data_IF_166886333701
#
_entry.id   IF_166886333701
#
_cell.length_a   1.000
_cell.length_b   1.000
_cell.length_c   1.000
_cell.angle_alpha   90.00
_cell.angle_beta   90.00
_cell.angle_gamma   90.00
#
_symmetry.space_group_name_H-M   'P 1'
#
loop_
_entity.id
_entity.type
_entity.pdbx_description
1 polymer ?
#
# COMPACT_ATOMS: atom_id res chain seq x y z
N UNK A 1 -1.86 -18.75 -7.52
CA UNK A 1 -2.60 -19.78 -6.19
C UNK A 1 -1.59 -19.49 -5.20
N UNK A 2 -0.98 -18.77 -4.74
CA UNK A 2 0.33 -18.94 -3.48
C UNK A 2 -0.46 -17.59 -2.67
N UNK A 3 -1.29 -16.75 -3.01
CA UNK A 3 -1.72 -15.66 -2.31
C UNK A 3 -2.81 -15.93 -0.97
N UNK A 4 -3.94 -16.96 -1.32
CA UNK A 4 -4.87 -17.31 -0.48
C UNK A 4 -4.44 -17.68 1.17
N UNK A 5 -3.24 -18.63 0.59
CA UNK A 5 -2.63 -19.56 1.55
C UNK A 5 -1.81 -18.53 3.12
N UNK A 6 -1.46 -17.40 3.29
CA UNK A 6 -1.54 -16.58 4.29
C UNK A 6 -1.91 -16.07 4.91
N UNK A 7 -3.35 -15.94 4.07
CA UNK A 7 -4.64 -15.36 5.04
C UNK A 7 -4.62 -15.91 7.02
N UNK A 8 -4.47 -17.53 6.61
CA UNK A 8 -4.64 -18.77 7.93
C UNK A 8 -3.86 -18.81 8.82
N UNK A 9 -2.74 -18.04 8.66
CA UNK A 9 -1.08 -18.32 9.82
C UNK A 9 -1.53 -17.28 11.21
N UNK A 10 -2.07 -16.54 11.52
CA UNK A 10 -2.39 -15.92 12.65
C UNK A 10 -3.02 -16.51 13.85
N UNK A 11 -2.74 -17.31 13.75
CA UNK A 11 -2.94 -18.19 15.10
C UNK A 11 -2.11 -19.53 15.15
N UNK A 12 -1.55 -19.34 16.64
CA UNK A 12 -0.32 -19.55 16.82
C UNK A 12 -0.31 -21.04 17.23
N UNK A 13 0.25 -21.77 16.09
CA UNK A 13 0.75 -23.35 16.59
C UNK A 13 2.90 -23.65 16.04
N UNK A 14 3.58 -23.14 17.24
CA UNK A 14 4.87 -23.59 16.75
C UNK A 14 4.48 -25.57 16.10
N UNK A 15 5.62 -25.51 14.84
CA UNK A 15 5.48 -26.64 14.66
C UNK A 15 7.17 -26.47 13.55
N UNK A 16 7.86 -27.69 14.06
CA UNK A 16 9.51 -28.14 14.05
C UNK A 16 8.93 -28.46 12.50
N UNK A 17 10.71 -28.14 11.99
CA UNK A 17 10.97 -28.47 10.32
C UNK A 17 10.39 -30.65 9.84
N UNK A 18 10.78 -30.16 8.61
CA UNK A 18 10.67 -31.34 7.90
C UNK A 18 11.26 -30.81 6.78
N UNK A 19 12.65 -31.17 6.66
CA UNK A 19 13.21 -31.20 5.20
C UNK A 19 12.62 -32.56 4.40
N UNK A 20 11.97 -31.84 3.32
CA UNK A 20 11.70 -32.89 2.24
C UNK A 20 12.46 -32.54 0.89
N UNK A 21 13.48 -33.82 0.66
CA UNK A 21 14.56 -33.71 -0.20
C UNK A 21 14.25 -33.53 -1.94
N UNK A 22 14.29 -32.55 -2.45
CA UNK A 22 14.00 -32.98 -3.91
C UNK A 22 14.51 -31.77 -4.50
N UNK A 23 15.80 -32.43 -5.38
CA UNK A 23 16.41 -31.01 -6.27
C UNK A 23 15.71 -30.97 -7.50
N UNK A 24 15.87 -29.75 -7.82
CA UNK A 24 16.23 -29.53 -9.19
C UNK A 24 16.03 -27.99 -9.69
N UNK A 25 16.90 -27.43 -10.16
CA UNK A 25 17.23 -26.13 -10.88
C UNK A 25 17.05 -24.61 -10.11
N UNK A 26 18.10 -24.11 -10.09
CA UNK A 26 18.81 -22.51 -10.79
C UNK A 26 17.26 -21.60 -10.26
N UNK A 27 18.56 -20.99 -9.11
CA UNK A 27 17.78 -19.51 -8.82
C UNK A 27 17.48 -19.53 -7.60
N UNK A 28 18.86 -19.61 -6.57
CA UNK A 28 18.15 -19.17 -5.01
C UNK A 28 18.60 -17.72 -4.75
N UNK A 29 17.63 -16.64 -5.11
CA UNK A 29 17.56 -15.44 -5.14
C UNK A 29 17.42 -15.35 -3.19
N UNK A 30 18.72 -14.59 -2.91
CA UNK A 30 18.30 -14.64 -1.57
C UNK A 30 16.82 -13.60 -1.52
N UNK A 31 16.12 -14.26 -0.33
CA UNK A 31 14.95 -13.86 -0.03
C UNK A 31 15.43 -12.65 0.71
N UNK A 32 14.97 -11.11 0.40
CA UNK A 32 15.13 -9.80 0.41
C UNK A 32 14.68 -9.97 1.95
N UNK A 33 14.82 -9.63 3.02
CA UNK A 33 14.45 -8.80 4.46
C UNK A 33 12.57 -8.66 4.31
N UNK A 34 11.78 -8.99 4.66
CA UNK A 34 10.63 -8.48 4.99
C UNK A 34 10.32 -7.45 4.65
N UNK A 35 9.40 -6.61 3.52
CA UNK A 35 9.37 -5.26 3.40
C UNK A 35 7.77 -4.97 4.06
N UNK A 36 7.47 -4.17 4.67
CA UNK A 36 6.22 -3.57 4.97
C UNK A 36 5.72 -2.89 4.31
N UNK A 37 4.36 -2.95 3.88
CA UNK A 37 3.05 -1.88 3.84
C UNK A 37 2.51 -1.19 5.03
N UNK A 38 2.64 0.33 4.63
CA UNK A 38 2.09 0.99 5.70
C UNK A 38 1.36 1.86 5.22
N UNK A 39 -0.65 1.83 6.59
CA UNK A 39 -1.41 2.43 5.48
C UNK A 39 -2.22 3.14 6.75
N UNK A 40 -2.95 3.76 6.28
CA UNK A 40 -3.98 4.60 7.41
C UNK A 40 -5.27 3.61 7.44
N UNK A 41 -5.76 3.16 8.77
CA UNK A 41 -6.74 2.40 8.96
C UNK A 41 -7.96 2.38 8.49
N UNK A 42 -8.39 3.03 7.24
CA UNK A 42 -10.12 2.71 6.19
C UNK A 42 -9.73 2.53 5.21
N UNK A 43 -10.79 2.28 4.50
CA UNK A 43 -11.17 1.24 3.43
C UNK A 43 -10.22 1.89 2.00
N UNK A 44 -10.19 2.94 1.90
CA UNK A 44 -8.68 3.53 1.08
C UNK A 44 -7.32 3.03 1.16
N UNK A 45 -7.31 2.91 2.60
CA UNK A 45 -5.87 3.08 2.69
C UNK A 45 -5.32 1.38 2.66
N UNK A 46 -6.54 0.36 2.69
CA UNK A 46 -6.62 -0.88 2.67
C UNK A 46 -6.39 -0.80 1.02
N UNK A 47 -7.02 -0.74 0.43
CA UNK A 47 -7.24 -0.59 -1.29
C UNK A 47 -5.74 -0.65 -1.61
N UNK A 48 -5.09 0.87 -0.96
CA UNK A 48 -4.27 1.40 -1.21
C UNK A 48 -2.82 0.06 -1.29
N UNK A 49 -2.85 -0.43 0.05
CA UNK A 49 -2.01 -1.41 0.36
C UNK A 49 -1.76 -2.54 -0.45
N UNK A 50 -3.33 -3.08 -0.82
CA UNK A 50 -3.12 -4.56 -1.40
C UNK A 50 -2.95 -3.72 -2.93
N UNK A 51 -2.79 -2.73 -3.71
CA UNK A 51 -2.44 -2.16 -5.01
C UNK A 51 -1.01 -2.33 -4.97
N UNK A 52 -0.35 -1.68 -3.84
CA UNK A 52 0.98 -1.66 -3.77
C UNK A 52 1.64 -2.86 -3.43
N UNK A 53 1.05 -3.92 -2.71
CA UNK A 53 1.51 -5.18 -2.42
C UNK A 53 1.82 -5.56 -3.77
N UNK A 54 0.62 -5.76 -4.48
CA UNK A 54 0.51 -6.42 -5.55
C UNK A 54 2.05 -6.06 -6.74
N UNK A 55 2.00 -4.69 -6.92
CA UNK A 55 2.80 -4.31 -7.90
C UNK A 55 4.27 -4.21 -6.78
N UNK A 56 4.43 -4.71 -6.13
CA UNK A 56 6.02 -5.05 -5.48
C UNK A 56 6.75 -6.00 -5.32
N UNK A 57 5.13 -6.99 -4.78
CA UNK A 57 5.65 -8.46 -5.06
C UNK A 57 6.12 -8.83 -6.75
N UNK A 58 5.59 -8.39 -7.34
CA UNK A 58 5.50 -9.13 -9.02
C UNK A 58 6.59 -7.97 -9.91
N UNK A 59 6.47 -6.84 -8.96
CA UNK A 59 7.27 -5.77 -9.85
C UNK A 59 8.59 -5.33 -10.07
N UNK A 60 8.54 -5.04 -7.96
CA UNK A 60 9.87 -4.80 -7.49
C UNK A 60 10.74 -6.44 -7.01
N UNK A 61 10.30 -7.26 -6.94
CA UNK A 61 10.48 -8.11 -6.36
C UNK A 61 10.87 -8.61 -4.60
N UNK A 62 9.98 -7.34 -4.27
CA UNK A 62 9.76 -7.17 -2.64
C UNK A 62 9.09 -8.51 -2.34
N UNK A 63 9.59 -8.48 -0.89
CA UNK A 63 8.79 -9.48 -0.15
C UNK A 63 7.80 -9.67 0.93
N UNK A 64 6.28 -8.83 0.65
CA UNK A 64 5.97 -8.17 1.47
C UNK A 64 5.59 -8.97 2.49
N UNK A 65 5.63 -8.98 3.76
CA UNK A 65 4.89 -10.43 4.88
C UNK A 65 4.13 -9.28 5.50
N UNK A 66 3.86 -7.98 5.87
CA UNK A 66 2.47 -7.51 6.01
C UNK A 66 2.09 -5.95 5.57
N UNK A 67 1.20 -6.23 5.73
CA UNK A 67 0.43 -4.17 5.44
C UNK A 67 -0.23 -4.22 7.09
N UNK A 68 0.84 -2.99 7.52
CA UNK A 68 0.31 -2.63 8.70
C UNK A 68 -0.45 -1.36 8.76
N UNK A 69 -1.55 -1.15 9.63
CA UNK A 69 -2.16 0.05 10.25
C UNK A 69 -1.49 0.54 10.69
N UNK A 70 -1.62 2.46 10.39
CA UNK A 70 -0.66 3.49 11.21
C UNK A 70 -1.75 4.20 11.28
N UNK A 71 -1.99 5.16 12.71
CA UNK A 71 -2.94 6.65 12.93
C UNK A 71 -2.13 8.03 13.12
N UNK A 72 -3.06 8.67 12.80
CA UNK A 72 -2.07 9.86 13.41
C UNK A 72 -2.08 10.33 14.52
N UNK A 73 -2.28 9.60 15.42
CA UNK A 73 -1.52 9.97 16.75
C UNK A 73 -0.15 9.71 17.12
N UNK A 74 1.01 9.16 15.99
CA UNK A 74 2.48 8.90 15.65
C UNK A 74 2.84 10.40 14.50
N UNK A 75 2.00 11.35 14.40
CA UNK A 75 2.19 12.46 13.42
C UNK A 75 3.10 13.42 13.75
N UNK A 76 3.29 13.79 15.28
CA UNK A 76 4.50 14.50 15.97
C UNK A 76 6.09 13.63 15.63
N UNK A 77 5.97 12.40 15.79
CA UNK A 77 7.18 11.30 16.14
C UNK A 77 7.58 11.19 14.70
N UNK A 78 6.80 11.13 13.56
CA UNK A 78 6.77 10.46 12.42
C UNK A 78 7.72 10.51 11.51
N UNK A 79 8.54 11.52 11.39
CA UNK A 79 9.55 12.03 10.74
C UNK A 79 11.05 11.94 11.24
N UNK A 80 10.89 11.32 12.62
CA UNK A 80 12.17 10.93 13.13
C UNK A 80 12.06 9.83 13.71
N UNK A 81 10.85 8.46 13.33
CA UNK A 81 10.80 7.36 13.63
C UNK A 81 11.64 6.36 12.41
N UNK A 82 12.06 5.59 12.80
CA UNK A 82 12.47 4.10 12.39
C UNK A 82 11.94 3.10 11.26
N UNK A 83 11.52 3.73 9.89
CA UNK A 83 11.29 2.17 9.49
C UNK A 83 12.12 1.36 8.83
N UNK A 84 11.23 0.41 8.89
CA UNK A 84 12.27 -0.88 8.17
C UNK A 84 12.10 -1.33 6.62
N UNK A 85 13.48 -0.82 6.20
CA UNK A 85 14.05 -0.62 4.68
C UNK A 85 13.74 -2.05 3.94
N UNK A 86 13.23 -2.24 2.89
CA UNK A 86 12.48 -1.19 2.12
C UNK A 86 10.87 -0.79 2.97
N UNK A 87 10.26 -0.20 2.73
CA UNK A 87 9.26 0.57 2.99
C UNK A 87 8.17 1.14 1.92
N UNK A 88 6.86 0.20 1.87
CA UNK A 88 6.11 1.49 1.08
C UNK A 88 4.75 2.02 2.03
N UNK A 89 4.66 3.16 1.56
CA UNK A 89 3.37 3.79 2.84
C UNK A 89 2.74 4.16 1.41
N UNK A 90 1.05 4.15 2.27
CA UNK A 90 0.04 4.88 1.32
C UNK A 90 -1.10 5.22 1.87
N UNK A 91 -1.67 6.04 1.72
CA UNK A 91 -2.89 6.77 2.47
C UNK A 91 -2.02 7.34 3.91
N UNK A 92 -1.27 8.12 4.09
CA UNK A 92 -0.52 8.08 4.99
C UNK A 92 0.67 9.29 5.09
N UNK A 93 1.14 10.02 5.71
CA UNK A 93 2.01 10.97 5.56
C UNK A 93 3.42 10.75 5.21
N UNK A 94 4.19 11.54 4.32
CA UNK A 94 5.04 11.34 3.61
C UNK A 94 6.41 11.10 4.56
N UNK A 95 7.38 10.22 4.53
CA UNK A 95 8.48 9.58 4.96
C UNK A 95 9.68 9.64 4.16
N UNK A 96 10.82 10.30 4.20
CA UNK A 96 12.12 10.16 3.50
C UNK A 96 12.85 9.09 3.70
N UNK A 97 12.58 8.20 4.28
CA UNK A 97 12.76 6.70 4.71
C UNK A 97 12.09 5.61 3.38
N UNK A 98 10.79 6.40 3.34
CA UNK A 98 10.10 5.10 2.55
C UNK A 98 10.51 5.08 0.55
N UNK A 99 10.77 3.86 -0.06
CA UNK A 99 11.12 3.66 -0.60
C UNK A 99 10.22 3.48 -1.92
N UNK A 100 8.54 3.69 -1.53
CA UNK A 100 7.60 3.62 -2.19
C UNK A 100 6.42 4.63 -1.51
N UNK A 101 6.15 4.93 -2.05
CA UNK A 101 5.11 6.30 -1.23
C UNK A 101 3.70 7.00 -2.50
N UNK A 102 2.38 7.12 -1.74
CA UNK A 102 1.44 7.31 -2.52
C UNK A 102 0.24 7.91 -1.51
N UNK A 103 0.13 9.09 -1.66
CA UNK A 103 -1.04 9.97 -0.97
C UNK A 103 -1.44 10.89 -2.04
N UNK A 104 -2.50 11.31 -1.50
CA UNK A 104 -3.88 12.59 -1.82
C UNK A 104 -3.82 13.38 -1.08
N UNK A 105 -3.42 13.24 0.35
CA UNK A 105 -3.74 14.12 1.42
C UNK A 105 -3.01 15.84 0.67
N UNK A 106 -3.75 16.84 0.99
CA UNK A 106 -3.04 18.30 1.29
C UNK A 106 -1.90 18.09 2.24
N UNK A 107 -2.29 17.27 3.85
CA UNK A 107 -1.61 17.43 4.51
C UNK A 107 -0.37 16.41 4.73
N UNK A 108 -0.16 15.78 3.40
CA UNK A 108 1.06 15.04 4.23
C UNK A 108 2.16 15.13 4.44
N UNK A 109 2.90 16.00 3.86
CA UNK A 109 3.60 17.21 3.83
C UNK A 109 3.93 17.58 5.37
N UNK A 110 4.80 17.47 6.24
CA UNK A 110 4.90 17.39 7.88
C UNK A 110 5.55 18.62 7.73
N UNK A 111 6.65 18.75 6.61
CA UNK A 111 7.86 20.23 6.97
C UNK A 111 8.10 20.44 5.39
N UNK A 112 8.25 21.53 5.72
CA UNK A 112 9.45 21.92 4.01
C UNK A 112 10.39 21.14 4.16
N UNK A 113 10.73 20.96 4.33
CA UNK A 113 12.19 19.82 4.57
C UNK A 113 12.14 18.53 3.58
N UNK A 114 10.71 17.83 4.53
CA UNK A 114 9.81 17.06 3.92
C UNK A 114 9.42 17.15 1.94
N UNK A 115 9.42 18.00 2.07
CA UNK A 115 8.64 18.69 0.70
C UNK A 115 9.56 18.31 -0.28
N UNK A 116 10.89 20.10 0.14
CA UNK A 116 11.42 19.44 -0.79
C UNK A 116 12.39 18.35 -0.80
N UNK A 117 12.32 17.35 0.05
CA UNK A 117 12.82 15.84 -0.30
C UNK A 117 12.18 15.44 -1.22
N UNK A 118 10.50 15.08 -1.44
CA UNK A 118 9.70 14.94 -2.17
C UNK A 118 10.01 15.33 -3.61
N UNK A 119 10.15 16.65 -3.27
CA UNK A 119 10.31 17.92 -5.11
C UNK A 119 11.81 17.09 -5.26
N UNK A 120 12.71 16.54 -4.82
CA UNK A 120 13.34 15.78 -5.23
C UNK A 120 13.71 14.39 -6.01
N UNK A 121 12.72 13.58 -5.14
CA UNK A 121 12.61 12.27 -5.48
C UNK A 121 11.62 11.69 -6.71
N UNK A 122 10.49 12.69 -6.49
CA UNK A 122 9.54 12.18 -6.80
C UNK A 122 9.48 11.55 -8.76
N UNK A 123 10.76 12.23 -9.24
CA UNK A 123 10.74 11.26 -10.81
C UNK A 123 12.01 10.40 -10.94
N UNK A 124 12.20 10.01 -9.73
CA UNK A 124 13.46 8.76 -9.69
C UNK A 124 12.81 7.43 -9.18
N UNK A 125 12.22 7.74 -7.82
CA UNK A 125 11.80 6.45 -7.02
C UNK A 125 9.98 6.35 -7.17
N UNK A 126 9.71 5.43 -6.73
CA UNK A 126 8.02 5.03 -6.75
C UNK A 126 7.22 5.97 -6.01
N UNK A 127 7.28 7.47 -6.02
CA UNK A 127 6.82 8.10 -5.42
C UNK A 127 5.33 9.09 -6.22
N UNK A 128 3.66 8.45 -5.76
CA UNK A 128 2.70 9.09 -6.41
C UNK A 128 1.85 10.05 -5.51
N UNK A 129 1.61 11.57 -5.91
CA UNK A 129 0.95 12.67 -4.91
C UNK A 129 0.12 13.39 -6.03
N UNK A 130 -1.08 12.78 -5.89
CA UNK A 130 -2.15 13.65 -6.58
C UNK A 130 -3.56 14.50 -5.49
N UNK A 131 -2.97 15.49 -4.72
CA UNK A 131 -3.91 16.44 -4.30
C UNK A 131 -5.40 16.18 -4.54
N UNK A 132 -6.00 16.13 -5.99
CA UNK A 132 -6.85 16.24 -6.49
C UNK A 132 -7.65 15.07 -6.71
N UNK A 133 -6.89 13.69 -6.25
CA UNK A 133 -7.26 12.32 -6.34
C UNK A 133 -8.54 12.59 -5.36
N UNK A 134 -9.45 11.77 -5.55
CA UNK A 134 -10.98 11.48 -4.45
C UNK A 134 -10.69 10.06 -3.32
N UNK A 135 -9.23 9.36 -4.06
CA UNK A 135 -8.88 8.55 -2.98
C UNK A 135 -7.38 8.63 -3.21
N UNK A 136 -6.58 7.92 -2.58
CA UNK A 136 -5.42 7.73 -2.92
C UNK A 136 -4.89 6.16 -3.79
N UNK A 137 -6.14 5.82 -3.74
CA UNK A 137 -5.83 4.35 -4.99
C UNK A 137 -5.89 4.63 -6.08
N UNK A 138 -6.49 5.99 -6.83
CA UNK A 138 -6.63 6.39 -8.11
C UNK A 138 -5.31 6.74 -8.43
N UNK A 139 -4.57 7.53 -8.05
CA UNK A 139 -2.96 7.83 -8.38
C UNK A 139 -2.23 6.11 -8.48
N UNK A 140 -2.42 5.59 -7.54
CA UNK A 140 -1.77 3.95 -8.30
C UNK A 140 -2.33 3.65 -9.13
N UNK A 141 -3.30 3.32 -9.25
CA UNK A 141 -4.19 2.43 -10.59
C UNK A 141 -4.10 2.86 -11.51
N UNK A 142 -3.77 4.80 -11.98
CA UNK A 142 -3.08 5.63 -12.94
C UNK A 142 -1.49 5.39 -13.12
N UNK A 143 -1.33 5.20 -12.19
CA UNK A 143 0.48 5.32 -12.12
C UNK A 143 1.02 3.97 -12.38
N UNK A 144 0.34 2.78 -12.45
CA UNK A 144 0.66 1.47 -12.24
C UNK A 144 0.08 0.80 -12.91
N UNK A 145 -0.57 1.47 -13.85
CA UNK A 145 -1.57 1.17 -15.07
C UNK A 145 -1.48 0.17 -15.80
N UNK A 146 -0.35 0.36 -15.99
CA UNK A 146 0.55 -0.75 -17.25
C UNK A 146 0.44 -2.17 -16.57
N UNK A 147 0.84 -2.40 -15.23
CA UNK A 147 0.68 -3.31 -14.38
C UNK A 147 -0.98 -4.20 -13.91
N UNK A 148 -1.73 -2.82 -13.86
CA UNK A 148 -2.80 -3.09 -12.87
C UNK A 148 -4.25 -3.01 -14.05
N UNK A 149 -4.22 -2.55 -15.42
CA UNK A 149 -5.52 -2.38 -15.71
C UNK A 149 -5.66 -4.05 -16.50
N UNK A 150 -5.94 -5.23 -16.95
CA UNK A 150 -6.10 -6.26 -16.52
C UNK A 150 -6.55 -6.68 -15.62
N UNK A 151 -6.47 -6.61 -14.45
CA UNK A 151 -7.47 -7.26 -13.36
C UNK A 151 -8.34 -6.27 -13.51
N UNK A 152 -9.40 -6.69 -13.35
CA UNK A 152 -10.80 -5.97 -13.14
C UNK A 152 -11.57 -5.80 -12.13
N UNK A 153 -11.00 -7.04 -11.01
CA UNK A 153 -11.19 -6.82 -9.64
C UNK A 153 -11.01 -5.30 -8.77
N UNK A 154 -9.45 -5.19 -9.49
CA UNK A 154 -8.73 -3.73 -8.77
C UNK A 154 -9.36 -2.45 -9.51
N UNK A 155 -10.10 -2.43 -10.57
CA UNK A 155 -10.53 -1.71 -11.32
C UNK A 155 -11.86 -1.02 -10.30
N UNK A 156 -12.42 -2.05 -9.85
CA UNK A 156 -14.00 -2.41 -9.01
C UNK A 156 -13.74 -1.63 -8.02
N UNK A 157 -12.53 -2.06 -7.01
CA UNK A 157 -11.91 -1.57 -5.48
C UNK A 157 -11.91 -0.41 -5.72
N UNK A 158 -11.26 0.20 -6.60
CA UNK A 158 -10.34 1.60 -6.60
C UNK A 158 -11.90 2.43 -7.19
N UNK A 159 -12.74 1.96 -7.91
CA UNK A 159 -14.20 2.83 -7.77
C UNK A 159 -14.96 2.30 -6.59
N UNK A 160 -14.95 1.96 -5.62
CA UNK A 160 -15.09 1.51 -4.55
C UNK A 160 -14.88 2.61 -3.64
N UNK A 161 -12.91 2.76 -3.77
CA UNK A 161 -12.10 3.51 -2.66
C UNK A 161 -12.92 4.93 -2.93
N UNK A 162 -12.75 5.38 -4.12
CA UNK A 162 -13.01 6.81 -4.77
C UNK A 162 -14.61 7.32 -4.39
N UNK A 163 -15.60 6.00 -4.14
CA UNK A 163 -16.92 6.92 -3.88
C UNK A 163 -16.74 7.10 -2.21
N UNK A 164 -16.00 5.90 -1.44
CA UNK A 164 -16.05 6.26 0.20
C UNK A 164 -15.58 7.48 0.10
N UNK A 165 -14.59 7.44 0.14
CA UNK A 165 -13.61 8.48 0.88
C UNK A 165 -13.79 9.49 -0.09
N UNK A 166 -14.62 10.46 -1.27
CA UNK A 166 -15.08 11.50 -1.40
C UNK A 166 -16.39 12.11 -1.23
N UNK A 167 -17.05 10.69 -0.21
CA UNK A 167 -18.47 10.78 0.01
C UNK A 167 -19.43 11.00 -0.78
N UNK A 168 -19.14 10.32 -2.20
CA UNK A 168 -20.20 10.68 -2.90
C UNK A 168 -21.15 9.78 -3.45
N UNK A 169 -21.55 8.51 -2.17
CA UNK A 169 -22.62 7.71 -2.96
C UNK A 169 -23.92 8.17 -2.94
N UNK A 170 -24.45 8.16 -4.03
CA UNK A 170 -25.92 8.78 -4.26
C UNK A 170 -27.07 8.65 -2.61
N UNK A 171 -27.17 8.89 -2.51
CA UNK A 171 -27.95 9.32 -1.43
C UNK A 171 -30.10 9.00 -1.86
N UNK A 172 -30.08 7.55 -1.23
CA UNK A 172 -31.16 7.00 -2.25
C UNK A 172 -32.26 8.07 -1.95
N UNK A 173 -33.35 8.18 -2.32
CA UNK A 173 -34.32 9.29 -2.41
C UNK A 173 -34.91 8.30 -1.26
N UNK A 174 -35.29 8.56 -0.21
CA UNK A 174 -36.02 7.62 0.93
C UNK A 174 -37.08 7.22 -0.31
N UNK A 175 -37.33 6.05 -0.17
CA UNK A 175 -38.87 5.49 -0.47
C UNK A 175 -39.94 5.80 -0.19
N UNK A 176 -40.61 6.85 0.27
CA UNK A 176 -41.72 7.43 0.95
C UNK A 176 -42.63 6.29 1.60
N UNK A 177 -42.51 6.23 2.95
CA UNK A 177 -43.15 5.54 3.60
C UNK A 177 -44.97 5.98 3.56
N UNK A 178 -45.07 5.04 2.26
CA UNK A 178 -46.64 4.67 1.98
C UNK A 178 -47.22 3.92 3.21
#
# INVERSE_FOLDING_TARGET
MRSVQRIIKSLGMTFFSLKVAGKTHGGFWPVHEECNVVHYPCFDGLVSGVLAWEFLEEHKNWNVGEIHPVNYTIRDTWLASELRTPCAIVDFLYHPSAEFWADHHQTSMLSRAAEADFQRRKGKACLMFDERARSCASPLFRGLGGFLTDKPHFKEMVGWAEKIDSATLPFGKRSDPR
#
